data_IF_098311956853
#
_entry.id   IF_098311956853
#
_cell.length_a   1.000
_cell.length_b   1.000
_cell.length_c   1.000
_cell.angle_alpha   90.00
_cell.angle_beta   90.00
_cell.angle_gamma   90.00
#
_symmetry.space_group_name_H-M   'P 1'
#
loop_
_entity.id
_entity.type
_entity.pdbx_description
1 polymer ?
#
# COMPACT_ATOMS: atom_id res chain seq x y z
N UNK A 1 13.50 16.63 17.52
CA UNK A 1 13.79 18.84 17.60
C UNK A 1 14.69 18.79 16.51
N UNK A 2 14.14 19.93 15.80
CA UNK A 2 14.14 21.12 14.94
C UNK A 2 13.14 21.58 13.98
N UNK A 3 13.14 22.79 14.90
CA UNK A 3 12.41 23.55 14.24
C UNK A 3 13.18 24.46 13.29
N UNK A 4 12.42 24.28 11.90
CA UNK A 4 13.10 25.41 11.10
C UNK A 4 11.75 26.00 10.26
N UNK A 5 11.41 27.36 11.49
CA UNK A 5 10.46 28.34 11.02
C UNK A 5 11.20 29.07 9.67
N UNK A 6 10.52 29.30 8.12
CA UNK A 6 10.74 30.21 7.16
C UNK A 6 9.89 31.29 7.09
N UNK A 7 10.91 31.96 7.58
CA UNK A 7 9.50 33.48 7.43
C UNK A 7 9.77 33.99 6.02
N UNK A 8 8.46 34.30 5.37
CA UNK A 8 7.77 34.94 4.06
C UNK A 8 7.90 36.06 4.97
N UNK A 9 8.77 36.93 3.90
CA UNK A 9 8.81 38.66 3.93
C UNK A 9 8.10 39.30 2.83
N UNK A 10 7.05 39.39 3.03
CA UNK A 10 6.02 40.28 2.44
C UNK A 10 6.88 41.91 1.93
N UNK A 11 7.11 42.07 0.78
CA UNK A 11 7.88 43.59 0.53
C UNK A 11 6.77 44.15 -0.66
N UNK A 12 5.87 44.77 -0.16
CA UNK A 12 4.80 45.95 -0.97
C UNK A 12 5.58 47.21 -1.28
N UNK A 13 6.16 47.13 -3.35
CA UNK A 13 6.54 48.43 -3.26
C UNK A 13 5.63 48.39 -4.40
N UNK A 14 4.45 49.65 -4.10
CA UNK A 14 3.88 50.16 -5.39
C UNK A 14 4.71 51.06 -5.41
N UNK A 15 5.33 50.88 -6.95
CA UNK A 15 5.62 51.87 -8.09
C UNK A 15 4.62 52.02 -9.29
N UNK A 16 4.07 53.34 -9.49
CA UNK A 16 3.17 53.51 -10.24
C UNK A 16 4.17 54.29 -11.38
N UNK A 17 4.13 53.62 -12.36
CA UNK A 17 4.84 54.39 -13.99
C UNK A 17 3.87 53.44 -15.14
N UNK A 18 3.33 54.77 -15.58
CA UNK A 18 2.38 54.57 -16.48
C UNK A 18 3.08 54.90 -17.88
N UNK A 19 3.90 53.74 -18.29
CA UNK A 19 4.12 53.81 -19.62
C UNK A 19 3.72 53.05 -20.85
N UNK A 20 2.96 53.81 -21.53
CA UNK A 20 1.92 53.25 -22.92
C UNK A 20 3.40 52.69 -23.63
N UNK A 21 4.26 51.78 -23.50
CA UNK A 21 4.50 51.02 -24.71
C UNK A 21 4.29 49.41 -24.86
N UNK A 22 4.04 49.18 -25.84
CA UNK A 22 3.54 47.26 -26.35
C UNK A 22 4.40 46.63 -25.75
N UNK A 23 4.88 47.12 -24.59
CA UNK A 23 5.59 45.71 -23.23
C UNK A 23 4.95 44.61 -22.65
N UNK A 24 4.90 43.22 -22.91
CA UNK A 24 4.59 42.43 -22.18
C UNK A 24 5.11 42.38 -20.22
N UNK A 25 3.83 42.66 -19.97
CA UNK A 25 3.86 42.92 -18.29
C UNK A 25 5.34 41.62 -17.46
N UNK A 26 5.31 42.20 -16.69
CA UNK A 26 6.57 41.52 -15.95
C UNK A 26 6.31 40.11 -15.56
N UNK A 27 4.56 40.25 -14.92
CA UNK A 27 3.62 38.97 -15.16
C UNK A 27 2.83 38.27 -16.24
N UNK A 28 2.60 38.43 -17.07
CA UNK A 28 2.64 37.88 -18.75
C UNK A 28 3.80 37.42 -18.88
N UNK A 29 4.95 38.04 -18.52
CA UNK A 29 6.30 37.19 -19.08
C UNK A 29 6.38 35.95 -18.44
N UNK A 30 6.27 36.01 -16.65
CA UNK A 30 6.31 35.15 -15.77
C UNK A 30 5.76 34.00 -16.44
N UNK A 31 4.40 34.41 -16.66
CA UNK A 31 3.41 33.11 -16.50
C UNK A 31 3.96 32.64 -18.10
N UNK A 32 4.20 32.96 -19.21
CA UNK A 32 4.22 32.46 -20.31
C UNK A 32 6.00 31.59 -20.30
N UNK A 33 6.81 31.98 -19.66
CA UNK A 33 8.03 31.28 -18.91
C UNK A 33 7.59 30.03 -18.33
N UNK A 34 6.57 29.94 -17.13
CA UNK A 34 5.98 28.67 -16.28
C UNK A 34 5.14 27.62 -17.74
N UNK A 35 4.61 28.32 -18.51
CA UNK A 35 3.77 27.83 -19.56
C UNK A 35 5.37 27.01 -20.50
N UNK A 36 5.94 27.74 -21.01
CA UNK A 36 7.02 27.18 -22.26
C UNK A 36 7.63 25.98 -21.37
N UNK A 37 8.29 26.25 -20.20
CA UNK A 37 8.89 25.57 -19.39
C UNK A 37 7.65 24.24 -19.39
N UNK A 38 6.35 24.02 -19.09
CA UNK A 38 5.96 22.94 -19.18
C UNK A 38 5.69 21.73 -20.58
N UNK A 39 5.44 23.11 -21.16
CA UNK A 39 5.78 22.38 -22.82
C UNK A 39 7.11 21.30 -22.89
N UNK A 40 8.64 22.57 -22.03
CA UNK A 40 9.67 21.26 -22.47
C UNK A 40 9.68 20.13 -21.88
N UNK A 41 9.01 20.33 -20.38
CA UNK A 41 9.13 19.07 -19.31
C UNK A 41 8.49 18.09 -20.03
N UNK A 42 7.32 18.42 -20.62
CA UNK A 42 6.41 17.65 -21.33
C UNK A 42 7.28 16.54 -22.50
N UNK A 43 7.92 17.39 -23.22
CA UNK A 43 8.85 16.95 -24.64
C UNK A 43 10.04 15.98 -24.08
N UNK A 44 10.14 16.42 -22.90
CA UNK A 44 11.29 15.79 -22.05
C UNK A 44 10.82 14.75 -21.40
N UNK A 45 9.26 14.14 -21.38
CA UNK A 45 8.87 13.36 -21.09
C UNK A 45 8.98 13.28 -19.48
N UNK A 46 8.71 14.60 -18.90
CA UNK A 46 8.16 14.96 -17.66
C UNK A 46 6.88 15.35 -17.47
N UNK A 47 5.51 14.76 -17.96
CA UNK A 47 4.21 14.94 -17.30
C UNK A 47 4.26 15.34 -16.30
N UNK A 48 4.30 15.25 -15.55
CA UNK A 48 3.94 15.30 -13.78
C UNK A 48 4.98 16.35 -13.86
N UNK A 49 6.08 16.85 -14.11
CA UNK A 49 6.51 18.14 -14.11
C UNK A 49 6.07 19.31 -14.57
N UNK A 50 5.41 18.82 -15.58
CA UNK A 50 4.62 19.76 -16.63
C UNK A 50 3.61 20.36 -15.88
N UNK A 51 2.83 18.83 -15.33
CA UNK A 51 1.61 20.04 -14.95
C UNK A 51 1.90 20.84 -13.91
N UNK A 52 2.72 20.18 -12.85
CA UNK A 52 3.37 21.46 -12.09
C UNK A 52 3.46 22.36 -12.34
N UNK A 53 4.07 22.85 -13.01
CA UNK A 53 4.40 24.17 -13.45
C UNK A 53 2.98 24.69 -14.20
N UNK A 54 2.12 23.95 -14.55
CA UNK A 54 1.26 24.62 -15.02
C UNK A 54 0.29 25.03 -13.61
N UNK A 55 -0.05 24.02 -12.78
CA UNK A 55 -0.49 24.57 -11.36
C UNK A 55 0.30 25.83 -10.47
N UNK A 56 1.32 25.98 -10.93
CA UNK A 56 2.14 27.40 -10.66
C UNK A 56 1.71 28.27 -11.20
N UNK A 57 1.95 28.10 -12.07
CA UNK A 57 1.04 29.07 -13.37
C UNK A 57 -0.32 29.86 -13.05
N UNK A 58 -1.24 28.56 -11.97
CA UNK A 58 -2.56 28.81 -12.70
C UNK A 58 -2.71 29.57 -10.91
N UNK A 59 -2.01 28.93 -10.04
CA UNK A 59 -2.14 29.49 -8.85
C UNK A 59 -1.29 31.55 -8.53
N UNK A 60 -0.03 31.57 -9.11
CA UNK A 60 0.81 32.91 -9.39
C UNK A 60 0.10 34.03 -10.25
N UNK A 61 0.01 33.55 -11.32
CA UNK A 61 -1.29 34.51 -12.44
C UNK A 61 -2.22 34.51 -12.68
N UNK A 62 -3.03 34.47 -11.76
CA UNK A 62 -4.30 33.66 -12.18
C UNK A 62 -5.02 35.26 -12.95
N UNK A 63 -4.61 36.28 -12.81
CA UNK A 63 -5.79 37.44 -13.94
C UNK A 63 -4.87 37.27 -15.26
N UNK A 64 -3.51 36.43 -15.52
CA UNK A 64 -3.44 36.52 -17.32
C UNK A 64 -3.74 35.19 -18.11
N UNK A 65 -4.99 35.69 -18.44
CA UNK A 65 -6.13 35.03 -19.15
C UNK A 65 -5.50 34.40 -19.97
N UNK A 66 -4.60 34.74 -21.20
CA UNK A 66 -4.30 33.76 -22.23
C UNK A 66 -3.46 33.08 -21.89
N UNK A 67 -2.60 33.24 -21.15
CA UNK A 67 -1.77 31.95 -20.24
C UNK A 67 -2.55 30.47 -19.49
N UNK A 68 -3.66 31.54 -18.92
CA UNK A 68 -4.16 30.48 -18.24
C UNK A 68 -5.50 29.41 -19.36
N UNK A 69 -5.89 30.25 -20.71
CA UNK A 69 -6.35 29.37 -21.32
C UNK A 69 -5.14 28.49 -22.40
N UNK A 70 -4.57 28.86 -22.70
CA UNK A 70 -3.09 28.37 -22.92
C UNK A 70 -3.02 26.59 -22.28
N UNK A 71 -2.44 27.02 -20.74
CA UNK A 71 -2.40 26.20 -20.13
C UNK A 71 -3.81 24.81 -19.79
N UNK A 72 -4.69 25.39 -19.76
CA UNK A 72 -6.17 24.74 -20.05
C UNK A 72 -6.03 23.96 -21.48
N UNK A 73 -5.87 24.15 -22.13
CA UNK A 73 -5.60 23.27 -23.75
C UNK A 73 -4.42 22.59 -23.14
N UNK A 74 -3.49 22.95 -23.16
CA UNK A 74 -2.18 21.77 -22.75
C UNK A 74 -2.62 21.02 -22.20
N UNK A 75 -2.95 20.72 -20.80
CA UNK A 75 -3.17 20.40 -19.31
C UNK A 75 -3.95 19.17 -20.30
N UNK A 76 -4.92 18.77 -20.34
CA UNK A 76 -5.24 16.86 -21.06
C UNK A 76 -4.49 16.62 -21.77
N UNK A 77 -3.51 16.65 -22.61
CA UNK A 77 -2.49 16.03 -23.31
C UNK A 77 -1.38 16.07 -21.80
N UNK A 78 -1.15 16.33 -21.23
CA UNK A 78 0.00 16.34 -19.88
C UNK A 78 -0.70 15.09 -18.91
N UNK A 79 -1.86 15.46 -18.66
CA UNK A 79 -2.59 14.07 -18.06
C UNK A 79 -2.48 12.95 -18.96
N UNK A 80 -2.87 13.20 -19.98
CA UNK A 80 -2.97 11.88 -20.74
C UNK A 80 -1.26 11.34 -20.59
N UNK A 81 -0.23 11.64 -21.31
CA UNK A 81 1.04 11.59 -20.84
C UNK A 81 1.32 10.56 -20.05
N UNK A 82 1.17 11.30 -18.56
CA UNK A 82 1.42 11.33 -17.23
C UNK A 82 0.68 9.78 -16.78
N UNK A 83 -0.43 9.71 -17.26
CA UNK A 83 -1.66 8.55 -17.09
C UNK A 83 -0.94 7.54 -17.89
N UNK A 84 -0.36 7.41 -19.10
CA UNK A 84 -0.17 6.43 -19.63
C UNK A 84 1.09 6.17 -19.16
N UNK A 85 2.13 6.86 -18.81
CA UNK A 85 3.37 6.51 -17.95
C UNK A 85 2.97 6.12 -16.49
N UNK A 86 2.15 6.19 -15.82
CA UNK A 86 1.90 5.69 -15.05
C UNK A 86 1.06 4.66 -14.64
N UNK A 87 0.05 4.13 -15.49
CA UNK A 87 -0.25 3.00 -15.97
C UNK A 87 1.08 1.58 -16.46
N UNK A 88 2.08 1.88 -17.39
CA UNK A 88 3.05 1.00 -17.74
C UNK A 88 3.86 1.12 -16.23
N UNK A 89 4.00 2.03 -15.48
CA UNK A 89 4.61 1.51 -14.51
C UNK A 89 4.23 0.49 -13.14
N UNK A 90 2.50 0.73 -13.56
CA UNK A 90 2.07 -0.19 -12.60
C UNK A 90 1.68 -1.74 -13.23
N UNK A 91 1.72 -1.45 -14.34
CA UNK A 91 1.54 -2.94 -15.05
C UNK A 91 2.80 -3.32 -14.93
N UNK A 92 4.56 -3.32 -15.29
CA UNK A 92 5.40 -3.73 -14.67
C UNK A 92 5.74 -4.19 -13.45
N UNK A 93 5.45 -3.14 -12.38
CA UNK A 93 5.06 -3.66 -10.97
C UNK A 93 4.16 -5.06 -10.90
N UNK A 94 3.30 -5.14 -11.64
CA UNK A 94 2.41 -6.09 -11.74
C UNK A 94 2.79 -7.55 -12.42
N UNK A 95 3.18 -7.52 -12.83
CA UNK A 95 4.23 -8.88 -13.86
C UNK A 95 5.36 -8.55 -12.64
N UNK A 96 5.80 -8.30 -12.23
CA UNK A 96 6.89 -8.99 -10.95
C UNK A 96 6.31 -9.10 -9.52
N UNK A 97 4.93 -8.74 -9.30
CA UNK A 97 4.37 -9.11 -8.46
C UNK A 97 3.71 -10.79 -8.89
N UNK A 98 3.59 -10.89 -9.88
CA UNK A 98 2.69 -12.37 -10.29
C UNK A 98 4.06 -13.22 -10.31
N UNK A 99 4.62 -12.94 -10.75
CA UNK A 99 6.47 -13.63 -10.92
C UNK A 99 6.72 -14.29 -9.09
N UNK A 100 6.76 -13.30 -8.38
CA UNK A 100 6.71 -13.24 -6.89
C UNK A 100 5.44 -14.33 -6.42
N UNK A 101 4.31 -13.68 -7.07
CA UNK A 101 3.16 -14.60 -6.10
C UNK A 101 3.10 -16.23 -6.69
N UNK A 102 3.76 -16.27 -8.21
CA UNK A 102 3.35 -17.48 -8.77
C UNK A 102 4.30 -18.90 -7.73
N UNK A 103 5.72 -18.02 -7.77
CA UNK A 103 6.70 -18.47 -6.87
C UNK A 103 6.36 -19.32 -5.57
N UNK A 104 5.87 -17.97 -4.47
CA UNK A 104 4.92 -17.99 -3.23
C UNK A 104 3.93 -19.16 -3.29
N UNK A 105 2.97 -19.16 -4.17
CA UNK A 105 1.78 -20.07 -4.64
C UNK A 105 2.31 -21.68 -4.45
N UNK A 106 2.95 -22.02 -5.53
CA UNK A 106 3.76 -23.22 -5.00
C UNK A 106 4.43 -23.88 -3.77
N UNK A 107 4.60 -23.60 -2.84
CA UNK A 107 4.90 -23.26 -1.24
C UNK A 107 3.50 -23.68 -0.48
N UNK A 108 2.94 -23.10 -0.66
CA UNK A 108 1.26 -22.52 0.00
C UNK A 108 0.11 -23.92 -0.48
N UNK A 109 -0.59 -24.30 0.60
CA UNK A 109 -1.07 -25.74 0.25
C UNK A 109 -3.02 -24.38 0.52
N UNK A 110 -4.05 -24.91 -0.13
CA UNK A 110 -5.47 -24.60 0.27
C UNK A 110 -6.32 -25.80 0.70
N UNK A 111 -6.42 -25.01 1.54
CA UNK A 111 -7.47 -25.90 3.01
C UNK A 111 -8.90 -25.33 2.59
N UNK A 112 -9.53 -26.24 1.83
CA UNK A 112 -10.99 -26.37 1.45
C UNK A 112 -11.71 -27.35 2.15
N UNK A 113 -13.00 -27.48 2.75
CA UNK A 113 -13.87 -28.61 2.92
C UNK A 113 -15.44 -27.61 3.13
N UNK A 114 -16.20 -28.90 3.20
CA UNK A 114 -17.65 -28.39 2.97
C UNK A 114 -18.54 -27.66 4.84
N UNK A 115 -17.08 -28.01 5.77
CA UNK A 115 -17.41 -27.41 6.74
C UNK A 115 -17.01 -25.63 7.33
N UNK A 116 -15.68 -25.63 6.02
CA UNK A 116 -14.96 -24.14 6.35
C UNK A 116 -16.26 -23.17 5.42
N UNK A 117 -15.98 -22.32 6.10
CA UNK A 117 -17.18 -21.25 5.39
C UNK A 117 -16.27 -20.42 4.33
N UNK A 118 -14.85 -19.86 4.43
CA UNK A 118 -14.41 -19.79 3.22
C UNK A 118 -13.06 -21.07 3.48
N UNK A 119 -12.39 -21.16 1.93
CA UNK A 119 -11.08 -21.40 2.09
C UNK A 119 -10.02 -20.78 2.25
N UNK A 120 -9.04 -21.32 2.65
CA UNK A 120 -7.70 -20.54 3.48
C UNK A 120 -6.22 -20.86 2.75
N UNK A 121 -5.34 -20.68 2.85
CA UNK A 121 -4.07 -20.82 2.19
C UNK A 121 -3.23 -20.96 3.94
N UNK A 122 -2.14 -22.28 3.96
CA UNK A 122 -1.12 -22.14 4.82
C UNK A 122 0.54 -22.81 3.98
N UNK A 123 1.33 -22.63 4.66
CA UNK A 123 2.56 -23.30 4.37
C UNK A 123 2.30 -24.61 3.60
N UNK A 124 2.60 -25.42 2.97
CA UNK A 124 2.17 -26.99 2.50
C UNK A 124 3.79 -27.16 3.39
N UNK A 125 4.95 -27.11 3.70
CA UNK A 125 5.86 -28.05 4.11
C UNK A 125 5.50 -27.71 5.98
N UNK A 126 5.03 -26.71 6.61
CA UNK A 126 4.43 -26.62 7.36
C UNK A 126 2.99 -27.61 7.88
N UNK A 127 2.11 -27.77 7.19
CA UNK A 127 0.93 -27.85 7.65
C UNK A 127 0.77 -29.20 8.14
N UNK A 128 -0.20 -29.13 9.36
CA UNK A 128 -0.65 -29.90 9.92
C UNK A 128 -2.04 -30.28 10.34
N UNK A 129 -2.94 -31.19 9.36
CA UNK A 129 -4.18 -31.53 9.92
C UNK A 129 -4.73 -31.84 11.36
N UNK A 130 -3.79 -31.79 12.24
CA UNK A 130 -4.22 -32.40 13.42
C UNK A 130 -3.38 -31.11 14.21
N UNK A 131 -3.29 -29.92 13.79
CA UNK A 131 -2.73 -28.40 14.62
C UNK A 131 -4.01 -28.40 15.59
N UNK A 132 -5.10 -28.52 15.66
CA UNK A 132 -6.18 -28.15 16.79
C UNK A 132 -5.76 -29.16 18.20
N UNK A 133 -5.18 -30.14 17.87
CA UNK A 133 -5.11 -31.25 18.57
C UNK A 133 -3.66 -30.93 19.48
N UNK A 134 -2.81 -29.87 18.87
CA UNK A 134 -1.36 -29.46 19.34
C UNK A 134 -1.42 -28.22 19.51
N UNK A 135 0.07 -27.96 20.55
CA UNK A 135 0.23 -26.80 20.94
C UNK A 135 1.20 -25.81 20.22
N UNK A 136 0.94 -24.90 19.92
CA UNK A 136 1.62 -23.51 18.90
C UNK A 136 0.71 -22.44 18.37
N UNK A 137 1.24 -21.75 17.10
CA UNK A 137 0.81 -21.10 16.07
C UNK A 137 0.62 -21.68 15.08
N UNK A 138 -0.32 -21.51 13.85
CA UNK A 138 -0.51 -21.56 12.38
C UNK A 138 -0.73 -20.50 11.75
N UNK A 139 0.37 -19.82 10.94
CA UNK A 139 0.04 -18.50 10.04
C UNK A 139 -1.23 -19.41 8.96
N UNK A 140 -1.97 -18.26 8.50
CA UNK A 140 -3.28 -18.48 7.74
C UNK A 140 -3.23 -17.26 6.69
N UNK A 141 -3.74 -17.46 5.79
CA UNK A 141 -3.89 -16.59 4.52
C UNK A 141 -5.47 -17.05 3.90
N UNK A 142 -6.17 -15.64 4.04
CA UNK A 142 -7.46 -15.41 3.37
C UNK A 142 -7.37 -15.77 2.09
N UNK A 143 -8.39 -15.91 0.99
CA UNK A 143 -8.45 -15.71 -0.57
C UNK A 143 -8.71 -14.28 -0.90
N UNK A 144 -8.61 -13.67 0.31
CA UNK A 144 -8.76 -12.11 -0.13
C UNK A 144 -6.98 -11.68 -0.02
N UNK A 145 -5.85 -12.34 0.78
CA UNK A 145 -4.92 -11.58 0.98
C UNK A 145 -4.43 -11.45 2.41
N UNK A 146 -5.68 -11.77 3.32
CA UNK A 146 -5.24 -11.21 4.59
C UNK A 146 -4.36 -12.40 5.98
N UNK A 147 -3.47 -12.28 5.85
CA UNK A 147 -2.47 -13.08 6.80
C UNK A 147 -3.50 -12.84 8.22
N UNK A 148 -3.63 -13.85 8.63
CA UNK A 148 -4.17 -14.30 10.32
C UNK A 148 -3.23 -15.53 10.89
N UNK A 149 -3.46 -15.18 12.16
CA UNK A 149 -3.06 -16.72 12.87
C UNK A 149 -4.01 -17.16 13.86
N UNK A 150 -3.74 -18.50 14.04
CA UNK A 150 -4.24 -19.09 14.65
C UNK A 150 -3.61 -19.94 15.65
N UNK A 151 -4.02 -20.07 16.93
CA UNK A 151 -3.11 -20.96 17.80
C UNK A 151 -3.74 -21.76 18.46
N UNK A 152 -3.25 -22.68 18.96
CA UNK A 152 -3.90 -23.96 19.78
C UNK A 152 -3.02 -24.70 20.93
N UNK A 153 -3.67 -24.51 22.31
CA UNK A 153 -2.99 -25.08 23.50
C UNK A 153 -4.15 -26.21 23.88
N UNK A 154 -3.12 -27.21 23.69
CA UNK A 154 -4.06 -28.85 23.79
C UNK A 154 -3.91 -29.01 25.82
N UNK A 155 -4.87 -29.49 26.19
CA UNK A 155 -4.65 -29.41 27.75
C UNK A 155 -5.73 -28.79 28.34
N UNK A 156 -6.59 -27.07 27.54
CA UNK A 156 -7.28 -26.74 28.65
C UNK A 156 -7.03 -26.00 29.53
N UNK A 157 -5.74 -25.81 29.66
CA UNK A 157 -5.74 -25.07 31.25
C UNK A 157 -5.12 -23.92 31.64
N UNK A 158 -4.34 -23.22 29.98
CA UNK A 158 -3.69 -22.23 30.00
C UNK A 158 -4.71 -20.87 29.61
N UNK A 159 -5.90 -21.33 29.71
CA UNK A 159 -6.61 -19.61 29.35
C UNK A 159 -6.29 -19.09 28.29
N UNK A 160 -5.74 -19.54 27.35
CA UNK A 160 -4.85 -18.12 26.49
C UNK A 160 -5.51 -17.09 26.15
N UNK A 161 -4.81 -15.90 25.78
CA UNK A 161 -5.84 -14.64 24.97
C UNK A 161 -4.83 -14.23 24.00
N UNK A 162 -3.67 -14.27 24.44
CA UNK A 162 -2.14 -13.66 23.33
C UNK A 162 -1.33 -14.83 23.00
N UNK A 163 -0.30 -14.11 22.41
CA UNK A 163 0.98 -14.92 22.28
C UNK A 163 1.97 -13.80 22.23
N UNK A 164 2.90 -14.18 22.30
CA UNK A 164 4.26 -12.97 22.21
C UNK A 164 5.50 -14.06 21.18
N UNK A 165 5.92 -13.43 20.12
CA UNK A 165 7.34 -13.77 20.23
C UNK A 165 8.58 -12.71 20.09
N UNK A 166 9.70 -13.47 20.77
CA UNK A 166 10.45 -12.89 21.26
C UNK A 166 11.83 -14.03 20.44
N UNK A 167 12.66 -12.24 20.14
CA UNK A 167 14.35 -12.85 19.49
C UNK A 167 14.70 -11.47 20.14
N UNK A 168 15.94 -11.78 20.89
CA UNK A 168 17.07 -11.16 20.48
C UNK A 168 16.82 -9.49 21.42
N UNK A 169 15.72 -10.10 22.41
CA UNK A 169 15.80 -8.59 23.28
C UNK A 169 14.22 -8.12 22.94
N UNK A 170 13.79 -8.12 21.76
CA UNK A 170 12.77 -7.59 21.01
C UNK A 170 11.46 -8.51 21.02
N UNK A 171 10.62 -7.96 20.89
CA UNK A 171 9.34 -9.17 20.84
C UNK A 171 8.37 -8.18 20.15
N UNK A 172 7.52 -8.84 19.80
CA UNK A 172 5.91 -8.55 19.02
C UNK A 172 4.84 -9.68 19.81
N UNK A 173 3.66 -8.69 19.55
CA UNK A 173 2.84 -9.87 20.34
C UNK A 173 1.02 -9.67 19.29
N UNK A 174 0.75 -11.14 19.15
CA UNK A 174 -0.77 -11.51 18.69
C UNK A 174 -1.47 -11.10 20.22
N UNK A 175 -3.07 -10.72 20.21
CA UNK A 175 -4.12 -9.99 21.11
C UNK A 175 -4.05 -9.34 22.11
N UNK A 176 -4.64 -9.48 23.11
CA UNK A 176 -5.45 -10.02 23.56
C UNK A 176 -6.75 -10.41 22.77
N UNK A 177 -7.18 -11.78 22.58
CA UNK A 177 -8.65 -12.14 22.13
C UNK A 177 -9.07 -12.79 23.35
N UNK A 178 -10.27 -11.85 23.92
CA UNK A 178 -10.72 -12.79 24.79
C UNK A 178 -12.16 -13.70 24.70
N UNK A 179 -12.26 -14.53 25.69
CA UNK A 179 -13.10 -15.69 25.24
C UNK A 179 -14.23 -15.50 25.12
N UNK A 180 -15.17 -15.35 23.94
CA UNK A 180 -16.08 -14.93 23.38
C UNK A 180 -17.22 -16.39 22.39
N UNK A 181 -16.56 -17.22 22.59
CA UNK A 181 -16.80 -18.58 21.76
C UNK A 181 -16.37 -18.67 20.51
N UNK A 182 -16.45 -17.45 19.37
CA UNK A 182 -15.97 -17.07 18.27
C UNK A 182 -14.78 -17.45 17.69
N UNK A 183 -13.93 -16.12 17.89
CA UNK A 183 -12.75 -15.94 18.09
C UNK A 183 -11.88 -16.76 19.38
N UNK A 184 -12.45 -16.93 20.15
CA UNK A 184 -11.23 -17.14 21.21
C UNK A 184 -11.78 -18.68 22.07
N UNK A 185 -12.52 -20.05 21.85
CA UNK A 185 -13.10 -21.07 22.31
C UNK A 185 -12.05 -22.23 22.52
N UNK A 186 -13.17 -23.23 22.92
CA UNK A 186 -12.77 -24.51 23.44
C UNK A 186 -13.55 -25.60 22.86
N UNK A 187 -12.68 -26.27 22.27
CA UNK A 187 -13.19 -27.62 21.57
C UNK A 187 -12.34 -28.92 21.45
N UNK A 188 -12.73 -30.13 22.61
CA UNK A 188 -11.96 -31.45 22.37
C UNK A 188 -10.79 -31.32 23.25
N UNK A 189 -10.62 -30.51 24.61
CA UNK A 189 -9.86 -30.25 25.44
C UNK A 189 -8.67 -29.23 24.94
N UNK A 190 -8.81 -28.65 23.87
CA UNK A 190 -7.95 -27.49 22.97
C UNK A 190 -8.46 -26.40 23.00
N UNK A 191 -7.67 -24.83 23.74
CA UNK A 191 -8.21 -24.09 23.21
C UNK A 191 -7.77 -23.07 22.17
N UNK A 192 -8.35 -22.44 21.26
CA UNK A 192 -8.26 -22.14 19.89
C UNK A 192 -8.26 -20.39 20.31
N UNK A 193 -7.35 -20.02 19.73
CA UNK A 193 -7.77 -18.39 19.48
C UNK A 193 -7.73 -18.06 17.89
N UNK A 194 -7.95 -16.89 17.38
CA UNK A 194 -7.59 -16.82 15.93
C UNK A 194 -7.56 -15.13 16.08
N UNK A 195 -6.34 -14.74 15.34
CA UNK A 195 -6.35 -13.82 16.03
C UNK A 195 -6.01 -13.04 14.43
N UNK A 196 -6.82 -11.42 14.06
CA UNK A 196 -7.36 -10.66 12.98
C UNK A 196 -6.27 -10.60 11.95
N UNK A 197 -6.31 -9.80 11.23
CA UNK A 197 -5.31 -9.62 10.53
C UNK A 197 -4.39 -8.73 10.68
N UNK A 198 -5.12 -7.90 11.13
CA UNK A 198 -4.79 -6.31 12.11
C UNK A 198 -3.67 -6.52 12.66
N UNK A 199 -3.68 -7.94 13.79
CA UNK A 199 -2.64 -7.97 14.67
C UNK A 199 -1.60 -8.49 14.27
N UNK A 200 -2.07 -9.35 12.93
CA UNK A 200 -0.69 -10.31 12.34
C UNK A 200 -0.01 -9.96 11.45
N UNK A 201 -0.23 -9.05 11.19
CA UNK A 201 0.76 -8.47 10.33
C UNK A 201 2.42 -7.94 10.38
N UNK A 202 2.08 -7.12 11.50
CA UNK A 202 3.13 -6.65 12.26
C UNK A 202 4.31 -7.98 12.88
N UNK A 203 3.61 -9.22 13.34
CA UNK A 203 4.07 -10.42 13.42
C UNK A 203 4.75 -10.75 12.69
N UNK A 204 3.93 -11.37 11.26
CA UNK A 204 4.96 -11.48 10.67
C UNK A 204 6.15 -10.83 9.49
N UNK A 205 6.00 -9.32 9.86
CA UNK A 205 6.51 -8.32 9.73
C UNK A 205 8.40 -8.91 10.47
N UNK A 206 7.98 -8.67 11.56
CA UNK A 206 8.69 -9.20 12.91
C UNK A 206 9.50 -10.32 12.55
N UNK A 207 8.77 -11.46 12.10
CA UNK A 207 9.71 -12.59 11.94
C UNK A 207 10.52 -12.59 10.54
N UNK A 208 9.73 -11.95 9.80
CA UNK A 208 10.54 -11.77 8.80
C UNK A 208 11.91 -11.01 8.71
N UNK A 209 11.87 -9.99 9.41
CA UNK A 209 12.66 -9.04 10.35
C UNK A 209 14.13 -9.55 10.57
N UNK A 210 13.57 -10.95 11.60
CA UNK A 210 14.62 -11.73 12.74
C UNK A 210 15.01 -13.30 12.15
N UNK A 211 14.39 -12.93 10.28
CA UNK A 211 15.03 -14.24 9.93
C UNK A 211 16.79 -14.63 10.06
N UNK A 212 16.71 -16.36 10.39
CA UNK A 212 18.11 -16.30 11.20
C UNK A 212 18.71 -16.78 12.31
N UNK A 213 17.94 -15.69 13.21
CA UNK A 213 17.68 -15.90 14.83
C UNK A 213 16.74 -16.71 15.13
N UNK A 214 17.33 -17.46 16.69
CA UNK A 214 16.49 -18.06 17.53
C UNK A 214 15.15 -17.49 17.82
N UNK A 215 14.07 -17.60 17.79
CA UNK A 215 12.71 -17.13 18.20
C UNK A 215 12.09 -18.06 19.73
N UNK A 216 11.13 -17.61 20.44
CA UNK A 216 10.65 -18.14 21.45
C UNK A 216 9.49 -17.52 21.34
N UNK A 217 8.22 -18.58 21.10
CA UNK A 217 6.55 -18.52 20.96
C UNK A 217 6.72 -18.60 22.93
N UNK A 218 5.60 -17.53 23.03
CA UNK A 218 5.22 -17.70 24.69
C UNK A 218 3.39 -17.20 24.57
N UNK A 219 2.48 -18.17 24.43
CA UNK A 219 1.01 -18.34 24.47
C UNK A 219 0.87 -18.03 26.14
N UNK A 220 0.37 -16.69 26.23
CA UNK A 220 0.01 -15.99 27.24
C UNK A 220 -1.44 -15.75 27.70
N UNK A 221 -1.57 -16.36 29.12
CA UNK A 221 -3.15 -16.57 29.69
C UNK A 221 -3.27 -16.15 30.92
N UNK A 222 -4.09 -17.43 31.41
CA UNK A 222 -3.74 -17.31 32.64
C UNK A 222 -2.50 -18.03 33.66
N UNK A 223 -2.02 -18.56 32.60
CA UNK A 223 -0.54 -19.18 32.30
C UNK A 223 -0.13 -19.00 31.48
N UNK A 224 1.27 -19.16 31.14
CA UNK A 224 1.81 -18.98 30.40
C UNK A 224 2.71 -20.35 29.77
N UNK A 225 3.00 -20.46 28.14
CA UNK A 225 3.53 -21.72 27.71
C UNK A 225 4.27 -20.95 26.47
N UNK A 226 5.82 -21.45 26.77
CA UNK A 226 7.15 -21.23 26.34
C UNK A 226 7.34 -22.17 25.56
N UNK A 227 7.56 -21.86 24.16
CA UNK A 227 8.25 -23.14 23.48
C UNK A 227 9.22 -22.17 22.34
N UNK A 228 10.20 -22.80 22.03
CA UNK A 228 11.04 -22.29 20.96
C UNK A 228 10.28 -23.12 19.17
N UNK A 229 10.71 -21.58 18.94
CA UNK A 229 9.78 -22.13 17.39
C UNK A 229 10.80 -22.25 16.19
N UNK A 230 10.43 -23.64 15.62
CA UNK A 230 11.76 -24.51 14.46
C UNK A 230 11.67 -23.32 13.52
N UNK A 231 12.79 -23.55 12.45
CA UNK A 231 12.74 -23.06 11.25
C UNK A 231 11.90 -23.08 10.57
N UNK A 232 11.29 -24.56 10.58
CA UNK A 232 10.20 -24.86 9.75
C UNK A 232 8.56 -23.58 9.58
N UNK A 233 8.62 -23.96 11.21
CA UNK A 233 7.86 -22.72 11.64
C UNK A 233 8.20 -21.20 11.04
N UNK A 234 9.23 -20.74 11.21
CA UNK A 234 9.89 -19.56 11.29
C UNK A 234 9.58 -19.12 9.52
N UNK A 235 10.08 -20.30 8.92
CA UNK A 235 9.97 -19.87 7.23
C UNK A 235 8.72 -19.99 6.79
N UNK A 236 7.33 -20.90 7.79
CA UNK A 236 6.03 -20.39 7.13
C UNK A 236 5.29 -19.24 7.31
N UNK A 237 5.69 -18.69 9.01
CA UNK A 237 5.19 -17.64 8.96
C UNK A 237 5.80 -16.22 7.91
N UNK A 238 6.73 -16.51 7.23
CA UNK A 238 7.74 -15.65 6.36
C UNK A 238 6.41 -15.65 4.87
N UNK A 239 6.74 -16.86 4.45
CA UNK A 239 6.00 -17.75 3.41
C UNK A 239 4.90 -17.00 3.70
N UNK A 240 3.91 -17.52 4.27
CA UNK A 240 2.40 -16.61 4.31
C UNK A 240 2.03 -15.20 4.74
N UNK A 241 3.32 -14.55 5.00
CA UNK A 241 3.42 -12.89 4.96
C UNK A 241 3.50 -12.65 3.75
N UNK A 242 4.49 -13.03 3.21
CA UNK A 242 4.77 -12.56 1.87
C UNK A 242 4.01 -12.92 0.80
N UNK A 243 3.38 -14.11 0.75
CA UNK A 243 1.99 -14.38 0.20
C UNK A 243 1.06 -13.79 0.54
N UNK A 244 0.90 -13.30 1.56
CA UNK A 244 -0.37 -12.03 1.66
C UNK A 244 0.02 -10.81 1.36
N UNK A 245 0.88 -10.38 1.31
CA UNK A 245 1.28 -8.87 0.53
C UNK A 245 1.24 -8.93 -0.87
N UNK A 246 1.69 -10.24 -1.86
CA UNK A 246 1.53 -10.60 -3.28
C UNK A 246 0.03 -10.30 -3.57
N UNK A 247 -0.89 -10.72 -2.84
CA UNK A 247 -1.66 -10.70 -2.91
C UNK A 247 -2.70 -9.28 -2.91
N UNK A 248 -2.37 -8.70 -1.45
CA UNK A 248 -2.72 -7.17 -1.46
C UNK A 248 -2.59 -6.45 -2.43
N UNK A 249 -1.22 -6.39 -2.41
CA UNK A 249 0.01 -5.15 -3.61
C UNK A 249 -0.83 -5.46 -4.90
N UNK A 250 -1.05 -6.45 -5.40
CA UNK A 250 -1.54 -7.11 -6.62
C UNK A 250 -2.76 -6.18 -6.49
N UNK A 251 -3.70 -6.12 -5.61
CA UNK A 251 -5.37 -5.72 -5.58
C UNK A 251 -5.19 -4.27 -5.58
N UNK A 252 -4.03 -3.75 -4.34
CA UNK A 252 -3.84 -2.59 -4.53
C UNK A 252 -3.61 -1.37 -6.23
N UNK A 253 -2.69 -2.05 -6.44
CA UNK A 253 -2.50 -1.58 -7.49
C UNK A 253 -3.42 -1.82 -9.24
N UNK A 254 -4.04 -3.03 -9.29
CA UNK A 254 -5.02 -3.07 -9.63
C UNK A 254 -6.31 -1.71 -9.68
N UNK A 255 -6.72 -1.63 -8.22
CA UNK A 255 -7.12 -0.08 -8.31
C UNK A 255 -6.57 0.86 -8.80
N UNK A 256 -5.72 1.31 -8.29
CA UNK A 256 -4.71 2.15 -8.87
C UNK A 256 -4.68 2.33 -10.67
N UNK A 257 -4.89 1.51 -11.09
CA UNK A 257 -4.51 1.37 -12.50
C UNK A 257 -6.10 1.72 -13.21
N UNK A 258 -6.95 0.94 -12.53
CA UNK A 258 -8.57 1.47 -12.52
C UNK A 258 -8.88 3.13 -12.39
N UNK A 259 -7.90 3.61 -11.34
CA UNK A 259 -8.47 4.96 -11.03
C UNK A 259 -7.81 6.04 -12.03
N UNK A 260 -6.25 5.47 -12.55
CA UNK A 260 -5.50 5.98 -13.73
C UNK A 260 -6.23 5.87 -15.46
N UNK A 261 -6.59 4.75 -15.53
CA UNK A 261 -7.38 4.35 -16.76
C UNK A 261 -8.71 5.05 -16.96
N UNK A 262 -9.54 5.74 -15.71
CA UNK A 262 -10.36 6.79 -15.39
C UNK A 262 -10.24 8.05 -15.83
N UNK A 263 -9.10 8.06 -15.05
CA UNK A 263 -8.49 9.76 -15.64
C UNK A 263 -8.45 9.70 -16.82
N UNK A 264 -7.19 9.11 -17.71
CA UNK A 264 -7.29 9.10 -19.00
C UNK A 264 -8.01 8.99 -19.71
N UNK A 265 -9.51 8.47 -19.62
CA UNK A 265 -10.37 8.91 -20.31
C UNK A 265 -11.24 9.95 -20.22
N UNK A 266 -11.23 10.62 -19.13
CA UNK A 266 -11.48 12.18 -18.73
C UNK A 266 -10.80 12.79 -19.63
N UNK A 267 -9.38 13.06 -19.76
CA UNK A 267 -8.50 13.56 -19.95
C UNK A 267 -8.76 13.71 -21.94
N UNK A 268 -8.72 11.82 -21.83
CA UNK A 268 -8.86 12.33 -23.94
C UNK A 268 -10.57 12.94 -24.17
N UNK A 269 -11.36 12.80 -23.30
CA UNK A 269 -12.82 13.49 -24.26
C UNK A 269 -12.73 15.02 -23.86
N UNK A 270 -11.69 15.70 -22.68
CA UNK A 270 -11.45 17.05 -22.62
C UNK A 270 -10.31 17.34 -23.83
N UNK A 271 -9.39 16.29 -24.37
CA UNK A 271 -8.86 17.03 -25.61
C UNK A 271 -9.17 17.07 -26.63
N UNK A 272 -10.59 15.92 -27.03
CA UNK A 272 -11.40 15.69 -27.80
C UNK A 272 -12.30 16.96 -28.18
N UNK A 273 -12.83 17.48 -27.21
CA UNK A 273 -13.75 18.79 -27.09
C UNK A 273 -12.52 20.06 -27.86
N UNK A 274 -11.70 20.51 -27.21
CA UNK A 274 -10.68 21.62 -27.34
C UNK A 274 -10.58 21.02 -28.89
N UNK A 275 -10.13 20.08 -29.44
CA UNK A 275 -9.67 20.38 -30.75
C UNK A 275 -10.91 20.51 -31.93
N UNK A 276 -12.00 19.88 -31.37
CA UNK A 276 -13.48 20.35 -32.38
C UNK A 276 -13.89 21.69 -31.95
N UNK A 277 -14.02 22.54 -31.08
CA UNK A 277 -13.59 23.94 -30.42
C UNK A 277 -12.51 24.74 -31.30
N UNK A 278 -11.69 24.14 -31.48
CA UNK A 278 -10.14 24.91 -32.26
C UNK A 278 -10.47 24.81 -34.13
N UNK A 279 -11.47 24.58 -34.43
CA UNK A 279 -11.64 23.75 -35.57
C UNK A 279 -12.64 24.63 -36.71
N UNK A 280 -13.74 25.86 -35.66
CA UNK A 280 -14.57 26.52 -35.88
C UNK A 280 -13.76 27.64 -35.95
#
# INVERSE_FOLDING_TARGET
MYNAATKFIAGALCVLAITSCNSESESARAARLLYEEAGKANIAGEPVRAIALLDSLKNAYPAETEWQRASMKLRPTLIINASDQQIRAVDDSLLVLEQEHNSLQSKMKVISNAQLVEPYYVDAASYDPQFMNSTGIQPRVSTIGQMYFLSSANGGALKHTGFTISCDGESVQGGPIAYDGELNYRIDGSEIVTYPAEQSDAVGAFVKAHKGSPMTLTLTGAKNKTMKLTPKQIDAIINCYDYSHTIMDARQLAFEKERLNRQLEIARSQAERLATQSGD
#
